data_IF_689181958415
#
_entry.id   IF_689181958415
#
_cell.length_a   1.000
_cell.length_b   1.000
_cell.length_c   1.000
_cell.angle_alpha   90.00
_cell.angle_beta   90.00
_cell.angle_gamma   90.00
#
_symmetry.space_group_name_H-M   'P 1'
#
loop_
_entity.id
_entity.type
_entity.pdbx_description
1 polymer ?
#
# COMPACT_ATOMS: atom_id res chain seq x y z
N UNK A 1 -40.12 14.62 29.84
CA UNK A 1 -38.85 14.88 30.58
C UNK A 1 -38.74 13.08 31.20
N UNK A 2 -37.57 12.71 30.33
CA UNK A 2 -37.17 11.40 30.65
C UNK A 2 -36.36 10.75 29.51
N UNK A 3 -34.82 11.01 29.28
CA UNK A 3 -33.94 10.99 28.35
C UNK A 3 -33.79 9.31 27.89
N UNK A 4 -34.20 8.92 26.97
CA UNK A 4 -33.89 7.30 26.81
C UNK A 4 -32.53 6.97 26.88
N UNK A 5 -32.49 6.30 27.93
CA UNK A 5 -31.20 5.68 28.44
C UNK A 5 -30.72 4.59 26.98
N UNK A 6 -31.63 4.27 26.69
CA UNK A 6 -31.17 2.95 25.55
C UNK A 6 -30.87 3.33 24.22
N UNK A 7 -31.33 4.28 23.70
CA UNK A 7 -30.69 5.37 22.46
C UNK A 7 -28.98 5.87 22.22
N UNK A 8 -28.81 5.83 24.28
CA UNK A 8 -27.13 6.38 23.87
C UNK A 8 -26.50 4.80 23.81
N UNK A 9 -26.63 3.58 23.84
CA UNK A 9 -26.07 2.41 23.82
C UNK A 9 -25.58 2.03 22.11
N UNK A 10 -26.19 2.45 21.47
CA UNK A 10 -26.49 2.04 20.03
C UNK A 10 -25.29 3.04 19.14
N UNK A 11 -25.19 4.54 19.73
CA UNK A 11 -24.06 5.80 18.97
C UNK A 11 -22.58 5.38 19.59
N UNK A 12 -22.42 4.31 20.27
CA UNK A 12 -21.14 4.43 20.53
C UNK A 12 -20.39 3.06 21.08
N UNK A 13 -20.83 2.30 19.89
CA UNK A 13 -20.62 0.74 19.75
C UNK A 13 -19.55 0.41 18.69
N UNK A 14 -19.55 1.55 17.66
CA UNK A 14 -18.36 1.66 16.34
C UNK A 14 -16.98 2.24 17.36
N UNK A 15 -16.59 1.33 18.55
CA UNK A 15 -15.37 1.05 18.79
C UNK A 15 -14.48 1.60 17.22
N UNK A 16 -13.81 2.30 17.17
CA UNK A 16 -13.06 2.52 16.36
C UNK A 16 -11.56 1.97 16.69
N UNK A 17 -11.87 0.64 16.33
CA UNK A 17 -10.35 0.16 16.27
C UNK A 17 -9.59 1.12 15.40
N UNK A 18 -8.75 1.66 15.96
CA UNK A 18 -7.71 2.88 15.47
C UNK A 18 -7.34 1.64 14.16
N UNK A 19 -7.43 2.60 13.22
CA UNK A 19 -7.06 1.86 11.89
C UNK A 19 -5.61 1.43 11.71
N UNK A 20 -5.07 0.78 12.32
CA UNK A 20 -3.43 0.98 12.55
C UNK A 20 -3.20 0.88 10.82
N UNK A 21 -4.01 0.05 9.82
CA UNK A 21 -3.79 0.07 8.23
C UNK A 21 -5.30 -0.15 7.72
N UNK A 22 -5.10 0.37 6.36
CA UNK A 22 -5.83 0.13 5.52
C UNK A 22 -5.56 -1.60 4.73
N UNK A 23 -6.59 -2.34 5.06
CA UNK A 23 -6.22 -3.68 4.76
C UNK A 23 -6.79 -3.78 3.10
N UNK A 24 -5.73 -4.67 2.54
CA UNK A 24 -6.09 -5.44 1.23
C UNK A 24 -7.41 -6.08 1.37
N UNK A 25 -8.32 -5.93 0.90
CA UNK A 25 -9.62 -7.34 0.71
C UNK A 25 -10.34 -7.23 -0.85
N UNK A 26 -9.24 -8.62 -1.04
CA UNK A 26 -9.61 -9.41 -2.22
C UNK A 26 -10.97 -9.72 -2.52
N UNK A 27 -11.20 -9.53 -3.63
CA UNK A 27 -12.83 -10.69 -4.23
C UNK A 27 -12.69 -11.62 -4.21
N UNK A 28 -13.52 -12.74 -4.27
CA UNK A 28 -13.93 -13.79 -4.58
C UNK A 28 -12.85 -14.30 -5.24
N UNK A 29 -13.05 -13.95 -6.72
CA UNK A 29 -12.39 -14.21 -7.96
C UNK A 29 -10.69 -13.48 -8.02
N UNK A 30 -10.00 -13.25 -6.96
CA UNK A 30 -8.99 -12.74 -6.60
C UNK A 30 -7.98 -13.89 -5.83
N UNK A 31 -7.73 -15.41 -6.14
CA UNK A 31 -7.42 -16.51 -5.88
C UNK A 31 -6.54 -16.50 -5.24
N UNK A 32 -5.51 -15.78 -6.12
CA UNK A 32 -4.11 -15.51 -6.00
C UNK A 32 -3.38 -14.71 -5.09
N UNK A 33 -4.35 -13.43 -5.25
CA UNK A 33 -4.11 -12.62 -4.20
C UNK A 33 -4.90 -12.89 -2.63
N UNK A 34 -5.40 -13.70 -2.63
CA UNK A 34 -6.49 -13.92 -1.45
C UNK A 34 -5.13 -14.76 -0.51
N UNK A 35 -4.37 -15.98 -1.48
CA UNK A 35 -3.30 -16.21 -0.95
C UNK A 35 -2.23 -15.87 -0.21
N UNK A 36 -1.51 -14.22 -1.11
CA UNK A 36 -0.89 -13.54 -0.99
C UNK A 36 -0.97 -12.30 0.56
N UNK A 37 -2.08 -13.03 1.05
CA UNK A 37 -2.51 -12.13 2.51
C UNK A 37 -1.78 -12.26 3.44
N UNK A 38 -1.28 -13.54 3.21
CA UNK A 38 -0.69 -14.84 4.56
C UNK A 38 0.70 -14.93 3.74
N UNK A 39 1.25 -14.43 2.51
CA UNK A 39 2.67 -14.42 2.42
C UNK A 39 3.63 -13.13 2.92
N UNK A 40 3.53 -12.99 4.37
CA UNK A 40 4.16 -11.94 4.99
C UNK A 40 5.23 -12.18 5.46
N UNK A 41 6.42 -12.45 5.83
CA UNK A 41 7.64 -12.17 6.26
C UNK A 41 7.30 -11.81 7.50
N UNK A 42 7.66 -12.82 8.79
CA UNK A 42 7.91 -11.96 10.24
C UNK A 42 8.81 -10.39 10.29
N UNK A 43 9.41 -10.01 9.76
CA UNK A 43 10.15 -8.99 9.42
C UNK A 43 10.27 -8.34 7.89
N UNK A 44 9.54 -7.01 7.52
CA UNK A 44 9.91 -6.33 6.17
C UNK A 44 10.89 -5.16 6.17
N UNK A 45 11.58 -4.80 5.98
CA UNK A 45 12.81 -4.26 5.20
C UNK A 45 11.89 -2.97 4.14
N UNK A 46 12.20 -1.85 4.60
CA UNK A 46 11.54 -0.54 3.79
C UNK A 46 13.15 -0.07 3.06
N UNK A 47 13.26 0.22 1.63
CA UNK A 47 13.98 0.92 0.76
C UNK A 47 13.42 1.87 0.75
N UNK A 48 14.24 3.16 0.76
CA UNK A 48 13.98 4.61 0.96
C UNK A 48 14.48 4.74 -0.71
N UNK A 49 14.16 5.55 -1.28
CA UNK A 49 14.25 6.34 -2.73
C UNK A 49 13.86 7.68 -2.61
N UNK A 50 14.69 8.54 -2.78
CA UNK A 50 14.59 10.09 -3.14
C UNK A 50 13.14 9.93 -3.96
N UNK A 51 12.60 9.45 -5.04
CA UNK A 51 11.55 9.55 -5.99
C UNK A 51 10.15 9.15 -5.26
N UNK A 52 10.28 8.16 -4.14
CA UNK A 52 9.03 7.41 -3.63
C UNK A 52 8.25 8.59 -2.60
N UNK A 53 6.56 8.65 -3.44
CA UNK A 53 6.07 9.63 -2.53
C UNK A 53 5.49 8.82 -1.25
N UNK A 54 4.65 9.96 -0.59
CA UNK A 54 4.31 9.26 0.76
C UNK A 54 5.14 10.42 1.99
N UNK A 55 4.81 9.91 3.32
CA UNK A 55 5.35 10.42 4.47
C UNK A 55 5.84 9.14 5.76
N UNK A 56 7.32 9.61 6.36
CA UNK A 56 7.47 8.41 7.61
C UNK A 56 7.93 9.53 8.16
N UNK A 57 6.94 8.93 9.88
CA UNK A 57 7.48 10.15 11.25
C UNK A 57 7.39 9.08 11.62
N UNK A 58 7.68 9.56 13.31
CA UNK A 58 8.08 8.75 14.25
C UNK A 58 6.38 7.34 14.51
N UNK A 59 5.08 7.81 14.36
CA UNK A 59 4.39 7.41 14.55
C UNK A 59 3.62 6.41 13.43
N UNK A 60 3.77 6.98 11.93
CA UNK A 60 3.06 6.76 10.97
C UNK A 60 4.33 6.46 9.72
N UNK A 61 3.90 5.69 9.00
CA UNK A 61 3.79 5.59 7.77
C UNK A 61 2.63 6.36 6.71
N UNK A 62 2.62 7.40 5.99
CA UNK A 62 1.28 7.63 5.29
C UNK A 62 1.70 7.44 4.02
N UNK A 63 1.02 7.93 2.92
CA UNK A 63 0.67 7.85 1.46
C UNK A 63 0.53 8.90 1.18
N UNK A 64 0.93 9.39 -0.05
CA UNK A 64 0.61 10.86 -0.22
C UNK A 64 -0.60 11.34 -0.34
N UNK A 65 -1.97 10.38 -0.84
CA UNK A 65 -3.21 10.30 -0.73
C UNK A 65 -3.60 10.33 0.65
N UNK A 66 -3.13 9.43 1.89
CA UNK A 66 -3.19 9.64 3.19
C UNK A 66 -2.94 10.69 3.72
N UNK A 67 -1.66 11.25 3.17
CA UNK A 67 -1.08 12.81 3.46
C UNK A 67 -2.15 13.58 3.33
N UNK A 68 -3.00 13.84 1.86
CA UNK A 68 -3.29 14.82 1.25
C UNK A 68 -4.68 14.83 1.65
N UNK A 69 -5.30 14.06 1.96
CA UNK A 69 -6.88 13.69 2.63
C UNK A 69 -6.64 14.02 4.16
N UNK A 70 -5.35 14.36 4.75
CA UNK A 70 -5.44 15.26 6.07
C UNK A 70 -5.89 16.77 5.87
N UNK A 71 -5.06 17.08 4.37
CA UNK A 71 -5.69 18.76 4.68
C UNK A 71 -6.75 19.00 3.08
N UNK A 72 -7.39 17.53 2.56
CA UNK A 72 -7.89 17.54 1.59
C UNK A 72 -9.34 16.84 1.48
N UNK A 73 -10.56 17.33 2.01
CA UNK A 73 -11.55 16.24 2.20
C UNK A 73 -11.66 15.44 0.73
N UNK A 74 -11.73 15.65 -0.09
CA UNK A 74 -11.82 15.24 -1.58
C UNK A 74 -11.12 14.00 -1.72
N UNK A 75 -9.61 14.18 -1.08
CA UNK A 75 -8.81 13.17 -1.36
C UNK A 75 -9.10 11.51 -0.07
N UNK A 76 -9.87 12.04 0.68
CA UNK A 76 -10.24 10.88 1.52
C UNK A 76 -10.63 9.59 1.02
N UNK A 77 -11.93 9.92 -0.14
CA UNK A 77 -12.38 9.04 -0.46
C UNK A 77 -11.39 7.60 -1.02
N UNK A 78 -10.64 8.08 -2.10
CA UNK A 78 -9.63 7.93 -2.66
C UNK A 78 -8.45 7.07 -1.85
N UNK A 79 -8.25 7.48 -0.76
CA UNK A 79 -7.24 7.04 0.71
C UNK A 79 -7.74 5.81 1.23
N UNK A 80 -9.39 5.76 1.61
CA UNK A 80 -10.07 4.99 2.27
C UNK A 80 -10.50 3.78 1.41
N UNK A 81 -10.12 4.16 0.00
CA UNK A 81 -10.31 3.26 -0.81
C UNK A 81 -9.69 1.54 -0.93
N UNK A 82 -9.80 0.69 -0.93
CA UNK A 82 -9.13 -0.32 -1.02
C UNK A 82 -8.94 -0.15 -2.43
N UNK A 83 -7.29 -0.47 -3.39
CA UNK A 83 -7.19 -0.32 -4.62
C UNK A 83 -7.69 -2.07 -5.20
N UNK A 84 -7.75 -3.11 -4.25
CA UNK A 84 -8.39 -3.70 -5.35
C UNK A 84 -9.79 -4.06 -5.17
N UNK A 85 -10.64 -2.82 -4.74
CA UNK A 85 -12.52 -2.67 -4.97
C UNK A 85 -12.24 -1.65 -5.92
N UNK A 86 -11.35 -0.98 -6.84
CA UNK A 86 -11.53 0.01 -7.73
C UNK A 86 -11.92 -0.20 -8.78
N UNK A 87 -13.18 0.08 -9.15
CA UNK A 87 -13.85 -0.69 -10.69
C UNK A 87 -12.95 0.14 -12.19
N UNK A 88 -11.66 0.94 -12.23
CA UNK A 88 -11.15 0.82 -13.32
C UNK A 88 -9.83 -0.28 -13.14
N UNK A 89 -9.61 -1.20 -12.99
CA UNK A 89 -8.55 -1.76 -13.62
C UNK A 89 -7.02 -1.32 -14.10
N UNK A 90 -7.37 -0.61 -14.97
CA UNK A 90 -6.85 -0.18 -16.26
C UNK A 90 -6.42 0.95 -15.34
N UNK A 91 -6.88 1.66 -14.57
CA UNK A 91 -6.33 3.20 -13.85
C UNK A 91 -4.95 2.15 -12.69
N UNK A 92 -5.85 1.11 -12.05
CA UNK A 92 -5.20 0.82 -10.77
C UNK A 92 -3.87 0.15 -11.53
N UNK A 93 -3.47 -0.50 -12.67
CA UNK A 93 -2.65 -1.10 -13.06
C UNK A 93 -1.46 -0.34 -13.64
N UNK A 94 -2.14 1.16 -14.23
CA UNK A 94 -1.13 2.19 -14.47
C UNK A 94 -0.42 2.75 -13.11
N UNK A 95 -1.18 2.88 -11.67
CA UNK A 95 -0.48 3.55 -10.48
C UNK A 95 0.37 2.84 -10.21
N UNK A 96 0.07 0.70 -9.90
CA UNK A 96 1.00 0.04 -9.24
C UNK A 96 1.81 0.17 -10.84
N UNK A 97 1.81 0.25 -11.74
CA UNK A 97 3.26 0.35 -12.70
C UNK A 97 4.06 1.16 -12.23
N UNK A 98 3.75 2.77 -12.19
CA UNK A 98 4.16 3.71 -12.13
C UNK A 98 4.77 3.68 -10.60
N UNK A 99 4.37 3.09 -9.42
CA UNK A 99 4.74 2.68 -7.77
C UNK A 99 6.08 2.12 -8.40
N UNK A 100 5.53 0.64 -8.87
CA UNK A 100 7.10 -0.19 -8.80
C UNK A 100 8.26 0.10 -9.82
N UNK A 101 8.12 0.96 -10.77
CA UNK A 101 8.86 1.43 -11.78
C UNK A 101 9.74 3.02 -11.41
N UNK A 102 9.11 3.13 -9.77
CA UNK A 102 9.51 4.25 -9.09
C UNK A 102 9.50 5.68 -10.55
N UNK A 103 8.30 6.05 -11.45
CA UNK A 103 8.45 7.07 -12.11
C UNK A 103 8.05 8.37 -11.78
N UNK A 104 8.11 9.15 -11.88
CA UNK A 104 8.20 10.34 -11.48
C UNK A 104 6.67 10.87 -11.90
N UNK A 105 5.34 11.10 -11.58
CA UNK A 105 4.01 11.44 -11.67
C UNK A 105 3.41 12.20 -10.87
N UNK A 106 2.27 13.36 -10.84
CA UNK A 106 1.48 14.08 -10.01
C UNK A 106 0.90 13.17 -9.02
N UNK A 107 -0.10 13.17 -8.16
CA UNK A 107 -0.03 12.44 -6.79
C UNK A 107 -0.50 11.32 -7.12
N UNK A 108 -0.29 10.32 -7.17
CA UNK A 108 -0.07 8.54 -7.14
C UNK A 108 -1.48 8.85 -5.99
N UNK A 109 -2.07 8.47 -5.88
CA UNK A 109 -3.34 7.50 -5.09
C UNK A 109 -2.82 6.48 -4.89
N UNK A 110 -2.39 6.57 -3.40
CA UNK A 110 -2.02 5.25 -2.63
C UNK A 110 -1.04 4.32 -2.98
N UNK A 111 0.05 4.69 -2.00
CA UNK A 111 1.31 3.60 -1.76
C UNK A 111 2.22 5.12 -1.04
N UNK A 112 3.41 4.16 -0.57
CA UNK A 112 3.73 4.90 0.73
C UNK A 112 5.51 4.78 0.77
N UNK A 113 5.78 5.90 0.71
CA UNK A 113 7.49 5.95 0.84
C UNK A 113 7.98 7.55 0.99
N UNK A 114 9.30 8.07 2.06
CA UNK A 114 9.58 9.14 2.11
C UNK A 114 10.57 9.63 2.84
N UNK A 115 11.41 10.38 2.58
CA UNK A 115 13.19 11.17 2.79
C UNK A 115 13.20 12.42 4.11
N UNK A 116 13.81 12.75 4.69
CA UNK A 116 15.34 13.44 4.17
C UNK A 116 16.32 12.55 4.86
N UNK A 117 17.69 12.60 3.72
CA UNK A 117 18.86 11.75 4.61
C UNK A 117 19.24 11.36 5.55
N UNK A 118 19.09 10.43 6.37
CA UNK A 118 20.11 9.58 6.93
C UNK A 118 19.53 8.07 6.75
N UNK A 119 20.13 7.18 6.73
CA UNK A 119 20.48 5.36 6.45
C UNK A 119 19.78 5.01 7.49
N UNK A 120 18.54 5.58 7.72
CA UNK A 120 17.38 4.69 8.21
C UNK A 120 16.88 3.88 7.98
N UNK A 121 17.02 2.11 8.31
CA UNK A 121 16.59 1.52 7.38
C UNK A 121 15.35 0.62 9.18
N UNK A 122 14.26 1.28 8.66
CA UNK A 122 12.79 1.01 9.70
C UNK A 122 12.51 -0.38 9.15
N UNK A 123 12.71 -1.48 10.01
CA UNK A 123 12.52 -2.93 9.98
C UNK A 123 11.27 -2.70 11.08
N UNK A 124 10.20 -3.76 9.95
CA UNK A 124 8.70 -3.49 10.56
C UNK A 124 8.68 -4.88 10.98
N UNK A 125 8.32 -4.87 12.32
CA UNK A 125 7.83 -6.06 12.87
C UNK A 125 6.70 -6.53 12.10
N UNK A 126 6.09 -7.79 11.44
CA UNK A 126 4.67 -7.78 11.10
C UNK A 126 3.84 -8.42 11.80
N UNK A 127 4.68 -9.75 12.87
CA UNK A 127 3.97 -9.95 14.05
C UNK A 127 2.78 -9.07 14.48
N UNK A 128 1.45 -9.38 14.93
CA UNK A 128 0.31 -8.81 15.41
C UNK A 128 -0.42 -7.83 14.60
N UNK A 129 0.14 -7.50 13.03
CA UNK A 129 -0.54 -7.11 12.40
C UNK A 129 -1.61 -7.90 11.60
N UNK A 130 -2.89 -7.18 11.28
CA UNK A 130 -3.86 -8.49 10.59
C UNK A 130 -3.49 -8.64 9.22
N UNK A 131 -4.10 -9.85 8.43
CA UNK A 131 -3.59 -10.31 7.38
C UNK A 131 -4.20 -9.76 6.49
N UNK A 132 -3.49 -9.07 5.49
CA UNK A 132 -4.19 -8.37 4.13
C UNK A 132 -3.26 -6.58 4.70
N UNK A 133 -2.41 -6.55 6.14
CA UNK A 133 -1.89 -5.55 5.85
C UNK A 133 -0.91 -5.39 4.98
N UNK A 134 0.17 -5.89 4.39
CA UNK A 134 0.53 -6.34 3.24
C UNK A 134 0.29 -7.36 2.41
N UNK A 135 0.54 -6.76 0.99
CA UNK A 135 0.53 -7.62 0.09
C UNK A 135 1.81 -7.46 -0.74
N UNK A 136 2.16 -8.69 -1.03
CA UNK A 136 3.76 -8.97 -2.08
C UNK A 136 3.24 -8.88 -2.99
N UNK A 137 4.08 -7.63 -3.94
CA UNK A 137 3.79 -7.23 -5.67
C UNK A 137 3.67 -8.03 -6.44
N UNK A 138 4.09 -9.12 -6.30
CA UNK A 138 4.45 -10.31 -7.49
C UNK A 138 3.00 -11.11 -7.63
N UNK A 139 1.88 -11.23 -6.28
CA UNK A 139 0.97 -11.28 -6.92
C UNK A 139 -0.10 -10.20 -7.28
N UNK A 140 0.21 -8.69 -6.94
CA UNK A 140 -0.77 -7.62 -8.19
C UNK A 140 0.06 -7.70 -9.45
N UNK A 141 1.22 -7.83 -9.87
CA UNK A 141 1.93 -8.07 -10.54
C UNK A 141 1.12 -9.49 -11.12
N UNK A 142 1.11 -10.63 -11.36
CA UNK A 142 0.48 -11.54 -11.81
C UNK A 142 -1.25 -11.00 -12.31
N UNK A 143 -2.16 -10.43 -11.51
CA UNK A 143 -3.38 -10.45 -11.91
C UNK A 143 -3.40 -8.94 -12.53
N UNK A 144 -2.78 -7.94 -12.66
CA UNK A 144 -2.69 -6.51 -13.41
C UNK A 144 -1.85 -6.83 -14.22
N UNK A 145 -0.94 -7.33 -14.72
CA UNK A 145 -0.39 -7.62 -15.93
C UNK A 145 -1.27 -7.81 -16.99
N UNK A 146 -2.30 -7.86 -17.17
CA UNK A 146 -2.68 -8.12 -18.42
C UNK A 146 -4.14 -6.93 -18.83
N UNK A 147 -3.33 -5.82 -17.89
CA UNK A 147 -4.31 -4.48 -17.53
C UNK A 147 -3.10 -3.54 -18.54
N UNK A 148 -1.86 -3.85 -18.07
CA UNK A 148 -0.75 -2.61 -18.12
C UNK A 148 -0.04 -3.68 -19.28
N UNK A 149 0.16 -3.66 -20.36
CA UNK A 149 0.52 -4.16 -21.77
C UNK A 149 1.95 -3.12 -21.91
N UNK A 150 2.69 -3.90 -22.78
CA UNK A 150 4.15 -3.09 -23.32
C UNK A 150 3.72 -2.01 -24.40
N UNK A 151 4.35 -0.66 -24.60
CA UNK A 151 3.94 0.11 -25.54
C UNK A 151 4.28 -0.64 -26.83
N UNK A 152 3.78 -0.90 -27.83
CA UNK A 152 4.63 -1.25 -29.31
C UNK A 152 5.70 -0.55 -29.68
N UNK A 153 6.86 -0.84 -29.87
CA UNK A 153 7.57 -0.36 -30.36
C UNK A 153 8.59 0.12 -29.32
N UNK A 154 8.18 0.59 -28.22
CA UNK A 154 9.49 0.69 -27.17
C UNK A 154 10.35 -0.19 -26.83
N UNK A 155 11.47 0.26 -26.74
CA UNK A 155 13.00 -0.40 -26.34
C UNK A 155 12.66 -0.92 -25.20
N UNK A 156 12.45 -0.25 -24.16
CA UNK A 156 12.56 -0.02 -22.47
C UNK A 156 11.64 0.40 -22.47
N UNK A 157 10.15 -0.17 -22.61
CA UNK A 157 8.99 -0.22 -21.82
C UNK A 157 9.22 -0.73 -20.62
N UNK A 158 8.39 0.13 -20.09
CA UNK A 158 8.27 0.08 -18.35
C UNK A 158 6.18 -0.38 -17.81
N UNK A 159 6.33 -1.24 -18.18
CA UNK A 159 4.78 -1.61 -18.44
C UNK A 159 5.04 -2.85 -16.94
N UNK A 160 4.16 -3.46 -16.76
CA UNK A 160 3.58 -4.89 -15.69
C UNK A 160 4.31 -5.97 -15.79
N UNK A 161 3.63 -6.01 -17.65
CA UNK A 161 4.66 -7.26 -18.35
C UNK A 161 5.82 -7.24 -18.25
N UNK A 162 6.53 -5.81 -18.68
CA UNK A 162 8.02 -6.45 -18.65
C UNK A 162 8.57 -6.28 -17.02
N UNK A 163 8.02 -5.90 -16.30
CA UNK A 163 8.62 -6.26 -14.16
C UNK A 163 8.27 -7.36 -14.00
N UNK A 164 7.42 -7.99 -14.76
CA UNK A 164 7.00 -9.49 -14.37
C UNK A 164 7.94 -10.49 -15.30
N UNK A 165 8.51 -10.46 -16.83
CA UNK A 165 9.53 -10.74 -17.09
C UNK A 165 10.97 -10.70 -16.39
N UNK A 166 10.69 -8.95 -15.77
CA UNK A 166 12.10 -9.15 -15.03
C UNK A 166 12.72 -10.10 -14.09
N UNK A 167 11.03 -10.38 -13.15
CA UNK A 167 11.18 -11.49 -11.94
C UNK A 167 11.21 -12.50 -12.14
N UNK A 168 10.77 -13.01 -13.71
CA UNK A 168 10.85 -14.16 -13.97
C UNK A 168 12.32 -14.58 -14.25
N UNK A 169 13.25 -13.59 -14.59
CA UNK A 169 14.73 -13.96 -15.21
C UNK A 169 15.51 -13.78 -13.95
N UNK A 170 14.53 -13.68 -12.22
CA UNK A 170 15.43 -13.93 -11.20
C UNK A 170 15.96 -12.78 -10.89
N UNK A 171 15.30 -11.31 -11.49
CA UNK A 171 15.59 -9.82 -10.71
C UNK A 171 14.91 -10.10 -9.47
N UNK A 172 15.74 -9.70 -8.27
CA UNK A 172 15.22 -9.59 -7.19
C UNK A 172 14.66 -7.94 -6.40
N UNK A 173 13.18 -7.24 -7.03
CA UNK A 173 12.70 -6.29 -6.16
C UNK A 173 11.53 -6.61 -5.39
N UNK A 174 11.70 -7.64 -4.64
CA UNK A 174 10.57 -7.71 -3.56
C UNK A 174 10.31 -6.76 -2.89
N UNK A 175 9.15 -5.97 -3.30
CA UNK A 175 8.28 -5.31 -2.45
C UNK A 175 6.91 -6.13 -1.75
N UNK A 176 7.00 -5.29 -0.62
CA UNK A 176 5.61 -5.69 0.38
C UNK A 176 4.78 -4.50 0.06
N UNK A 177 3.54 -4.16 -0.36
CA UNK A 177 2.97 -2.64 -0.30
C UNK A 177 2.07 -2.83 0.78
N UNK A 178 1.57 -1.71 1.32
CA UNK A 178 0.99 -1.50 2.63
C UNK A 178 0.04 -0.20 2.06
N UNK A 179 -1.19 -0.27 2.29
CA UNK A 179 -2.59 0.77 1.57
C UNK A 179 -2.54 2.09 2.48
N UNK A 180 -2.20 3.12 2.24
CA UNK A 180 -2.98 4.62 2.80
C UNK A 180 -2.13 5.03 4.09
N UNK A 181 -2.42 4.72 4.81
CA UNK A 181 -1.69 5.09 6.44
C UNK A 181 -1.41 3.54 7.04
N UNK A 182 -0.09 3.23 8.04
CA UNK A 182 0.40 1.82 8.59
C UNK A 182 1.22 2.60 9.96
N UNK A 183 0.73 2.10 10.94
CA UNK A 183 0.88 2.50 12.39
C UNK A 183 2.30 2.16 12.30
N UNK A 184 3.12 2.78 12.67
CA UNK A 184 4.88 2.03 12.46
C UNK A 184 5.05 2.48 14.07
N UNK A 185 4.11 2.93 15.29
CA UNK A 185 4.65 2.82 16.80
C UNK A 185 4.61 1.49 17.31
N UNK A 186 6.02 1.61 18.03
CA UNK A 186 6.25 0.39 19.09
C UNK A 186 6.46 -0.80 17.99
N UNK A 187 6.42 -1.13 16.32
CA UNK A 187 6.22 -2.01 15.90
C UNK A 187 7.75 -2.05 14.81
N UNK A 188 8.45 -0.24 14.59
CA UNK A 188 9.21 -0.14 13.88
C UNK A 188 10.54 -0.06 14.47
N UNK A 189 11.46 -0.73 14.01
CA UNK A 189 12.94 -0.38 15.33
C UNK A 189 13.66 -0.04 13.72
N UNK A 190 14.39 1.29 14.18
CA UNK A 190 15.29 2.14 13.25
C UNK A 190 16.63 1.28 13.64
N UNK A 191 16.98 0.73 12.71
CA UNK A 191 18.61 0.55 12.69
C UNK A 191 19.69 1.47 12.08
N UNK A 192 20.25 2.21 12.41
CA UNK A 192 21.45 2.57 11.67
C UNK A 192 22.76 1.75 12.02
N UNK A 193 23.76 1.77 10.92
CA UNK A 193 24.71 1.31 11.09
C UNK A 193 25.58 2.62 10.89
#
# INVERSE_FOLDING_TARGET
MALDLDSAINVFGFLSISQDALLFNPSKDQNSIRRGLHDVPPYLFRVHTPKSAGTLDEEWARSEDAKAALTDPTRRESSETDILQRRDFNHVAKDISAHLWWKWRVPATTILSRGQARFFWPCVRTGGLRAGTFLRDAYLLDFYSKCDLPVPGAKDSQSLVDMKSMRNKGWYFGEYLSQDSLKTTERCSIVSI
#
